data_IF_700624646699
#
_entry.id   IF_700624646699
#
_cell.length_a   1.000
_cell.length_b   1.000
_cell.length_c   1.000
_cell.angle_alpha   90.00
_cell.angle_beta   90.00
_cell.angle_gamma   90.00
#
_symmetry.space_group_name_H-M   'P 1'
#
loop_
_entity.id
_entity.type
_entity.pdbx_description
1 polymer ?
#
# COMPACT_ATOMS: atom_id res chain seq x y z
N UNK A 1 -13.26 69.30 -41.37
CA UNK A 1 -13.57 69.76 -40.48
C UNK A 1 -13.39 68.72 -39.48
N UNK A 2 -12.02 68.86 -38.00
CA UNK A 2 -12.18 68.78 -36.84
C UNK A 2 -13.37 69.03 -36.22
N UNK A 3 -13.58 69.10 -34.64
CA UNK A 3 -12.66 68.05 -33.90
C UNK A 3 -13.73 67.13 -32.95
N UNK A 4 -13.32 66.44 -31.96
CA UNK A 4 -12.88 66.28 -30.80
C UNK A 4 -14.26 66.67 -29.93
N UNK A 5 -14.71 65.77 -28.77
CA UNK A 5 -15.16 65.75 -27.11
C UNK A 5 -15.67 64.85 -26.70
N UNK A 6 -15.52 63.27 -25.84
CA UNK A 6 -14.96 64.15 -24.65
C UNK A 6 -16.29 63.74 -23.62
N UNK A 7 -16.54 62.85 -22.49
CA UNK A 7 -17.25 63.61 -20.98
C UNK A 7 -18.32 62.24 -20.87
N UNK A 8 -17.75 61.26 -20.09
CA UNK A 8 -18.08 61.04 -18.47
C UNK A 8 -19.56 61.41 -18.00
N UNK A 9 -19.93 60.55 -17.00
CA UNK A 9 -19.28 60.23 -15.76
C UNK A 9 -20.57 59.40 -15.17
N UNK A 10 -20.50 57.98 -14.78
CA UNK A 10 -20.00 57.34 -13.60
C UNK A 10 -20.97 57.69 -12.12
N UNK A 11 -21.19 56.80 -11.67
CA UNK A 11 -21.33 55.99 -10.59
C UNK A 11 -22.96 56.82 -9.83
N UNK A 12 -23.84 56.79 -8.51
CA UNK A 12 -23.49 55.50 -7.58
C UNK A 12 -25.14 55.11 -7.15
N UNK A 13 -24.45 53.77 -6.87
CA UNK A 13 -26.04 53.20 -5.28
C UNK A 13 -27.03 53.65 -5.01
N UNK A 14 -27.78 52.41 -4.32
CA UNK A 14 -28.67 52.43 -3.46
C UNK A 14 -29.86 53.31 -3.40
N UNK A 15 -30.66 52.48 -3.29
CA UNK A 15 -31.41 51.15 -2.14
C UNK A 15 -32.74 51.20 -2.36
N UNK A 16 -33.51 50.04 -2.03
CA UNK A 16 -34.01 49.01 -0.88
C UNK A 16 -35.90 49.59 -1.92
N UNK A 17 -36.69 48.57 -2.08
CA UNK A 17 -37.78 47.69 -1.21
C UNK A 17 -39.07 48.22 -1.67
N UNK A 18 -39.70 46.67 -2.04
CA UNK A 18 -40.89 45.98 -1.70
C UNK A 18 -42.23 47.20 -2.21
N UNK A 19 -43.44 46.81 -2.76
CA UNK A 19 -43.86 45.41 -3.06
C UNK A 19 -45.04 45.74 -4.04
N UNK A 20 -45.14 44.83 -4.70
CA UNK A 20 -46.60 44.14 -5.00
C UNK A 20 -46.58 43.59 -6.47
N UNK A 21 -47.38 42.30 -6.26
CA UNK A 21 -47.85 41.43 -7.00
C UNK A 21 -47.86 41.61 -9.05
N UNK A 22 -47.32 40.28 -9.15
CA UNK A 22 -48.44 39.16 -9.90
C UNK A 22 -48.89 39.82 -11.51
N UNK A 23 -48.20 39.49 -12.42
CA UNK A 23 -48.45 38.99 -13.16
C UNK A 23 -47.22 39.04 -14.61
N UNK A 24 -46.35 38.32 -14.28
CA UNK A 24 -45.58 37.70 -15.94
C UNK A 24 -44.63 36.71 -15.48
N UNK A 25 -44.94 35.30 -15.55
CA UNK A 25 -44.56 34.08 -15.43
C UNK A 25 -44.93 33.00 -16.54
N UNK A 26 -45.48 33.17 -17.56
CA UNK A 26 -46.61 32.92 -18.68
C UNK A 26 -45.73 32.55 -20.24
N UNK A 27 -44.49 33.48 -19.93
CA UNK A 27 -44.61 34.44 -21.67
C UNK A 27 -43.04 34.10 -21.84
N UNK A 28 -42.31 33.17 -21.12
CA UNK A 28 -41.11 32.51 -21.45
C UNK A 28 -40.69 31.28 -21.33
N UNK A 29 -41.49 30.66 -21.77
CA UNK A 29 -41.55 28.65 -21.69
C UNK A 29 -41.60 28.33 -23.01
N UNK A 30 -41.65 29.34 -24.37
CA UNK A 30 -41.55 28.99 -26.10
C UNK A 30 -40.82 29.29 -26.55
N UNK A 31 -39.72 29.59 -26.19
CA UNK A 31 -38.94 30.13 -27.36
C UNK A 31 -37.21 28.96 -26.90
N UNK A 32 -37.12 27.53 -26.55
CA UNK A 32 -36.05 27.15 -26.13
C UNK A 32 -36.37 25.53 -26.19
N UNK A 33 -37.20 25.34 -26.90
CA UNK A 33 -37.44 23.78 -27.60
C UNK A 33 -37.28 23.69 -29.57
N UNK A 34 -36.31 23.87 -29.67
CA UNK A 34 -36.06 23.85 -31.24
C UNK A 34 -34.35 23.60 -31.66
N UNK A 35 -33.58 23.18 -31.04
CA UNK A 35 -31.86 23.14 -31.00
C UNK A 35 -31.20 21.81 -30.55
N UNK A 36 -32.12 20.39 -30.69
CA UNK A 36 -31.52 19.46 -30.01
C UNK A 36 -31.35 18.69 -30.89
N UNK A 37 -30.99 18.84 -32.33
CA UNK A 37 -30.96 17.86 -33.32
C UNK A 37 -29.94 18.12 -33.65
N UNK A 38 -28.36 18.35 -33.84
CA UNK A 38 -27.42 17.19 -34.42
C UNK A 38 -25.95 18.05 -33.62
N UNK A 39 -25.49 16.72 -33.68
CA UNK A 39 -23.69 16.56 -33.43
C UNK A 39 -23.17 15.85 -32.34
N UNK A 40 -22.97 14.42 -32.18
CA UNK A 40 -22.33 13.92 -30.84
C UNK A 40 -20.70 13.65 -30.88
N UNK A 41 -20.17 14.47 -31.88
CA UNK A 41 -18.79 14.49 -31.50
C UNK A 41 -17.72 15.39 -31.00
N UNK A 42 -18.35 16.29 -30.06
CA UNK A 42 -17.40 17.49 -29.57
C UNK A 42 -17.17 16.76 -28.26
N UNK A 43 -18.34 16.05 -27.29
CA UNK A 43 -18.18 15.94 -26.25
C UNK A 43 -16.23 14.78 -25.79
N UNK A 44 -16.55 13.90 -27.01
CA UNK A 44 -15.09 12.67 -27.32
C UNK A 44 -14.12 13.11 -26.76
N UNK A 45 -13.84 14.37 -27.98
CA UNK A 45 -12.57 15.17 -28.14
C UNK A 45 -12.17 15.81 -27.01
N UNK A 46 -13.09 16.52 -25.81
CA UNK A 46 -12.96 17.31 -24.75
C UNK A 46 -12.28 16.28 -23.73
N UNK A 47 -13.20 14.67 -23.51
CA UNK A 47 -12.72 13.99 -23.12
C UNK A 47 -11.81 12.85 -23.44
N UNK A 48 -11.08 12.93 -24.34
CA UNK A 48 -9.73 12.70 -25.28
C UNK A 48 -8.59 13.60 -24.33
N UNK A 49 -8.51 14.42 -24.90
CA UNK A 49 -7.82 16.34 -24.62
C UNK A 49 -7.17 15.84 -23.11
N UNK A 50 -8.58 15.51 -22.48
CA UNK A 50 -8.35 15.40 -21.00
C UNK A 50 -7.56 14.48 -20.27
N UNK A 51 -7.81 13.30 -21.05
CA UNK A 51 -6.85 12.32 -21.09
C UNK A 51 -5.82 12.07 -21.24
N UNK A 52 -5.09 12.59 -22.56
CA UNK A 52 -3.50 12.77 -23.26
C UNK A 52 -2.91 13.55 -22.07
N UNK A 53 -4.06 14.64 -21.49
CA UNK A 53 -2.86 15.95 -20.58
C UNK A 53 -2.99 15.05 -19.69
N UNK A 54 -3.84 14.43 -19.05
CA UNK A 54 -3.03 13.45 -17.74
C UNK A 54 -1.97 12.56 -18.16
N UNK A 55 -2.18 12.15 -19.12
CA UNK A 55 -1.09 11.34 -19.61
C UNK A 55 0.05 11.04 -19.78
N UNK A 56 -0.02 13.07 -20.53
CA UNK A 56 1.38 13.56 -20.70
C UNK A 56 2.09 13.64 -18.71
N UNK A 57 1.13 14.54 -18.30
CA UNK A 57 1.43 14.54 -16.78
C UNK A 57 1.80 13.46 -15.64
N UNK A 58 1.55 12.19 -16.14
CA UNK A 58 1.69 10.77 -15.58
C UNK A 58 2.83 10.87 -15.85
N UNK A 59 3.55 10.57 -17.42
CA UNK A 59 4.62 10.43 -17.68
C UNK A 59 5.68 11.07 -17.53
N UNK A 60 5.11 12.69 -17.45
CA UNK A 60 6.38 13.72 -16.99
C UNK A 60 6.68 13.48 -15.04
N UNK A 61 5.50 13.08 -14.71
CA UNK A 61 6.25 12.24 -13.39
C UNK A 61 7.06 11.27 -13.09
N UNK A 62 6.74 10.10 -13.94
CA UNK A 62 7.53 9.19 -14.06
C UNK A 62 8.98 9.02 -14.51
N UNK A 63 9.09 9.80 -15.70
CA UNK A 63 10.60 10.98 -16.34
C UNK A 63 11.66 11.10 -15.04
N UNK A 64 10.75 11.87 -13.88
CA UNK A 64 11.24 12.54 -13.06
C UNK A 64 11.33 11.63 -12.22
N UNK A 65 10.65 10.79 -11.59
CA UNK A 65 11.14 9.83 -10.80
C UNK A 65 12.38 8.85 -11.14
N UNK A 66 12.46 8.46 -12.73
CA UNK A 66 13.80 7.69 -13.56
C UNK A 66 14.77 8.85 -12.97
N UNK A 67 14.97 10.06 -13.32
CA UNK A 67 16.16 10.79 -13.22
C UNK A 67 16.35 11.01 -11.61
N UNK A 68 15.79 11.30 -10.63
CA UNK A 68 15.85 11.28 -9.23
C UNK A 68 16.34 9.92 -8.72
N UNK A 69 16.33 8.58 -9.12
CA UNK A 69 16.68 7.69 -9.15
C UNK A 69 18.32 7.62 -9.65
N UNK A 70 18.27 7.67 -11.21
CA UNK A 70 19.89 7.78 -11.49
C UNK A 70 20.58 8.78 -10.63
N UNK A 71 20.24 10.04 -10.12
CA UNK A 71 20.99 11.26 -9.70
C UNK A 71 21.52 10.44 -8.36
N UNK A 72 20.32 9.12 -7.67
CA UNK A 72 20.65 8.69 -6.56
C UNK A 72 21.58 7.54 -6.77
N UNK A 73 22.08 6.76 -7.78
CA UNK A 73 22.53 5.88 -7.99
C UNK A 73 23.94 6.38 -8.66
N UNK A 74 24.12 7.44 -9.53
CA UNK A 74 25.54 8.57 -9.44
C UNK A 74 26.22 8.77 -8.35
N UNK A 75 25.17 9.43 -7.52
CA UNK A 75 25.70 9.51 -5.66
C UNK A 75 26.35 8.76 -5.10
N UNK A 76 25.71 7.25 -4.96
CA UNK A 76 26.17 6.46 -4.41
C UNK A 76 27.44 5.25 -5.20
N UNK A 77 27.54 5.70 -6.59
CA UNK A 77 28.88 5.41 -7.14
C UNK A 77 29.79 6.49 -7.32
N UNK A 78 29.62 7.46 -7.04
CA UNK A 78 30.78 8.24 -6.68
C UNK A 78 31.26 8.52 -4.99
N UNK A 79 30.52 8.12 -4.47
CA UNK A 79 31.51 7.94 -3.11
C UNK A 79 32.16 6.67 -2.91
N UNK A 80 32.63 5.43 -3.83
CA UNK A 80 33.10 4.53 -3.65
C UNK A 80 34.48 4.98 -4.90
N UNK A 81 34.89 6.46 -5.22
CA UNK A 81 35.85 6.40 -5.90
C UNK A 81 36.57 7.12 -4.94
N UNK A 82 36.51 7.26 -3.58
CA UNK A 82 38.25 8.28 -2.74
C UNK A 82 38.07 6.94 -1.80
N UNK A 83 38.35 5.80 -1.98
CA UNK A 83 38.93 4.75 -0.87
C UNK A 83 39.50 3.73 -1.88
N UNK A 84 39.95 4.11 -2.88
CA UNK A 84 41.47 3.49 -3.74
C UNK A 84 43.07 3.91 -2.98
N UNK A 85 43.59 3.76 -1.49
CA UNK A 85 44.89 3.66 -1.71
C UNK A 85 46.14 3.48 -3.02
N UNK A 86 46.92 4.29 -2.85
CA UNK A 86 47.56 3.86 -4.57
C UNK A 86 48.63 2.55 -4.47
N UNK A 87 49.13 1.58 -5.23
CA UNK A 87 49.92 0.50 -5.09
C UNK A 87 50.37 0.46 -6.58
N UNK A 88 51.33 0.64 -7.24
CA UNK A 88 51.92 0.75 -8.51
C UNK A 88 52.09 -0.56 -9.19
N UNK A 89 52.78 -0.30 -10.66
CA UNK A 89 53.81 -0.94 -11.50
C UNK A 89 53.41 -1.90 -12.24
N UNK A 90 53.59 -1.75 -13.67
CA UNK A 90 53.51 -2.76 -14.72
C UNK A 90 52.66 -3.91 -15.10
N UNK A 91 52.63 -4.07 -16.78
CA UNK A 91 52.90 -3.70 -17.38
C UNK A 91 51.67 -4.81 -18.90
N UNK A 92 51.43 -4.56 -19.71
CA UNK A 92 51.70 -4.79 -20.94
C UNK A 92 50.92 -5.48 -21.89
N UNK A 93 50.52 -5.07 -23.30
CA UNK A 93 50.42 -5.07 -24.30
C UNK A 93 48.48 -5.73 -24.62
N UNK A 94 48.40 -5.49 -25.56
CA UNK A 94 46.70 -6.26 -26.56
C UNK A 94 46.81 -7.03 -27.30
N UNK A 95 46.01 -8.20 -27.60
CA UNK A 95 46.45 -8.79 -28.42
C UNK A 95 44.55 -9.02 -29.52
N UNK A 96 44.12 -8.83 -30.32
CA UNK A 96 43.47 -8.91 -31.21
C UNK A 96 42.73 -9.75 -31.83
N UNK A 97 41.39 -10.18 -31.94
CA UNK A 97 40.60 -11.33 -32.98
C UNK A 97 39.34 -10.96 -32.37
N UNK A 98 38.06 -11.53 -32.99
CA UNK A 98 37.44 -11.52 -33.97
C UNK A 98 36.91 -13.21 -33.76
N UNK A 99 36.04 -13.54 -34.27
CA UNK A 99 34.58 -13.68 -35.31
C UNK A 99 33.62 -13.66 -35.48
N UNK A 100 32.12 -13.69 -35.71
CA UNK A 100 31.22 -14.89 -36.15
C UNK A 100 30.86 -15.82 -35.15
N UNK A 101 29.59 -16.56 -35.58
CA UNK A 101 28.55 -16.39 -36.31
C UNK A 101 27.56 -17.29 -36.17
N UNK A 102 26.41 -17.80 -36.61
CA UNK A 102 25.24 -18.93 -36.66
C UNK A 102 25.11 -19.23 -36.11
N UNK A 103 23.74 -20.15 -35.45
CA UNK A 103 22.61 -20.41 -36.37
C UNK A 103 21.07 -20.93 -35.68
N UNK A 104 20.06 -20.33 -36.08
CA UNK A 104 19.07 -21.33 -36.15
C UNK A 104 18.37 -22.04 -35.15
N UNK A 105 17.17 -21.76 -34.46
CA UNK A 105 15.83 -22.09 -34.82
C UNK A 105 15.11 -23.11 -34.02
N UNK A 106 14.10 -23.25 -33.49
CA UNK A 106 12.85 -23.97 -33.68
C UNK A 106 11.93 -24.25 -32.79
N UNK A 107 10.43 -23.90 -33.35
CA UNK A 107 9.48 -23.61 -32.46
C UNK A 107 8.84 -24.99 -32.41
N UNK A 108 8.33 -25.26 -30.94
CA UNK A 108 7.12 -25.94 -31.06
C UNK A 108 5.82 -25.62 -29.99
N UNK A 109 4.96 -24.97 -30.78
CA UNK A 109 3.96 -24.93 -29.69
C UNK A 109 2.81 -26.89 -29.28
N UNK A 110 2.24 -26.30 -28.35
CA UNK A 110 1.11 -27.49 -28.12
C UNK A 110 0.41 -27.27 -26.57
N UNK A 111 -0.60 -26.20 -26.57
CA UNK A 111 -1.81 -26.13 -26.03
C UNK A 111 -1.57 -27.39 -24.59
N UNK A 112 -2.42 -27.19 -23.83
CA UNK A 112 -3.45 -27.88 -23.02
C UNK A 112 -4.01 -26.82 -22.34
N UNK A 113 -5.24 -27.27 -22.12
CA UNK A 113 -6.69 -26.47 -21.56
C UNK A 113 -6.85 -27.57 -20.22
N UNK A 114 -6.63 -27.12 -19.03
CA UNK A 114 -7.23 -28.15 -17.77
C UNK A 114 -8.01 -26.57 -16.92
N UNK A 115 -9.21 -26.38 -16.38
CA UNK A 115 -9.98 -26.62 -15.32
C UNK A 115 -9.58 -26.05 -14.31
N UNK A 116 -10.41 -24.97 -13.87
CA UNK A 116 -10.36 -24.51 -12.38
C UNK A 116 -11.03 -25.30 -11.25
N UNK A 117 -9.80 -25.06 -10.45
CA UNK A 117 -10.02 -26.30 -8.87
C UNK A 117 -10.86 -24.87 -7.84
N UNK A 118 -11.68 -24.97 -7.12
CA UNK A 118 -12.47 -24.48 -6.37
C UNK A 118 -11.42 -24.10 -4.91
N UNK A 119 -11.18 -23.10 -4.35
CA UNK A 119 -10.55 -22.33 -2.77
C UNK A 119 -11.70 -22.23 -2.25
N UNK A 120 -12.16 -23.04 -1.37
CA UNK A 120 -12.82 -22.66 -0.11
C UNK A 120 -12.32 -23.13 1.26
N UNK A 121 -11.59 -22.66 2.07
CA UNK A 121 -11.08 -23.29 3.31
C UNK A 121 -10.95 -22.79 4.38
N UNK A 122 -11.52 -22.73 5.40
CA UNK A 122 -12.02 -22.08 6.49
C UNK A 122 -11.35 -21.87 7.58
N UNK A 123 -11.17 -20.79 8.25
CA UNK A 123 -10.34 -20.08 10.02
C UNK A 123 -11.33 -21.38 11.01
N UNK A 124 -10.40 -21.60 11.65
CA UNK A 124 -11.12 -21.57 13.20
C UNK A 124 -9.67 -22.18 13.91
N UNK A 125 -9.24 -22.42 14.90
CA UNK A 125 -9.59 -21.46 16.31
C UNK A 125 -8.76 -21.47 17.26
N UNK A 126 -7.62 -20.54 17.92
CA UNK A 126 -6.87 -20.79 19.18
C UNK A 126 -7.82 -20.98 20.48
N UNK A 127 -7.85 -22.04 21.18
CA UNK A 127 -8.08 -21.97 22.52
C UNK A 127 -6.72 -22.01 23.45
N UNK A 128 -6.47 -21.36 24.62
CA UNK A 128 -5.73 -21.37 25.75
C UNK A 128 -6.65 -22.18 26.71
N UNK A 129 -5.87 -22.68 27.68
CA UNK A 129 -6.37 -22.99 28.68
C UNK A 129 -5.51 -23.53 29.87
N UNK A 130 -5.59 -23.53 31.25
CA UNK A 130 -4.67 -23.24 32.26
C UNK A 130 -4.11 -24.59 33.26
N UNK A 131 -3.38 -24.82 34.06
CA UNK A 131 -3.23 -25.22 35.22
C UNK A 131 -3.13 -26.93 35.28
N UNK A 132 -2.20 -27.79 36.04
CA UNK A 132 -1.82 -27.17 36.97
C UNK A 132 -0.98 -28.30 38.29
N UNK A 133 0.08 -28.27 38.80
CA UNK A 133 -0.02 -29.35 40.46
C UNK A 133 0.87 -30.55 40.08
N UNK A 134 2.15 -30.15 40.73
CA UNK A 134 2.59 -31.16 42.38
C UNK A 134 2.98 -33.16 41.70
N UNK A 135 4.16 -33.00 42.61
CA UNK A 135 4.71 -33.59 43.69
C UNK A 135 4.81 -34.99 43.10
N UNK A 136 6.07 -36.00 43.66
CA UNK A 136 6.58 -37.07 44.30
C UNK A 136 6.91 -38.51 43.07
N UNK A 137 7.56 -38.88 43.27
CA UNK A 137 8.71 -39.18 44.51
C UNK A 137 8.45 -40.76 44.22
N UNK A 138 9.61 -41.57 43.73
CA UNK A 138 9.73 -43.13 44.39
C UNK A 138 10.24 -44.65 43.34
N UNK A 139 11.40 -44.62 43.38
CA UNK A 139 12.27 -45.64 43.76
C UNK A 139 12.01 -46.96 42.76
N UNK A 140 13.12 -47.21 42.22
CA UNK A 140 13.88 -48.67 41.32
C UNK A 140 12.83 -49.82 42.27
N UNK A 141 13.10 -51.14 41.27
CA UNK A 141 14.51 -51.74 41.17
C UNK A 141 14.90 -52.60 40.12
N UNK A 142 15.89 -52.97 40.30
CA UNK A 142 17.10 -53.87 39.55
C UNK A 142 17.17 -55.01 38.63
N UNK A 143 17.63 -55.00 38.04
CA UNK A 143 17.70 -56.70 37.46
C UNK A 143 19.04 -56.47 36.17
N UNK A 144 19.64 -57.29 36.25
CA UNK A 144 21.06 -56.98 35.67
C UNK A 144 20.76 -58.13 34.26
N UNK A 145 21.33 -57.95 32.86
CA UNK A 145 22.14 -58.50 32.35
C UNK A 145 23.41 -57.96 30.73
N UNK A 146 24.40 -58.55 31.06
CA UNK A 146 25.52 -58.23 30.16
C UNK A 146 25.09 -58.42 28.97
N UNK A 147 25.85 -57.61 27.65
CA UNK A 147 26.62 -58.08 25.94
C UNK A 147 25.33 -58.40 25.37
N UNK A 148 24.70 -57.90 24.49
CA UNK A 148 24.95 -58.38 23.24
C UNK A 148 25.28 -57.07 22.29
N UNK A 149 26.44 -57.26 21.42
CA UNK A 149 26.66 -56.45 20.45
C UNK A 149 25.86 -56.50 19.03
N UNK A 150 25.60 -55.37 18.44
CA UNK A 150 25.04 -55.28 17.16
C UNK A 150 23.37 -54.90 17.37
N UNK A 151 23.24 -54.04 16.33
CA UNK A 151 21.76 -53.60 15.93
C UNK A 151 21.31 -51.98 16.73
N UNK A 152 22.27 -51.18 16.45
CA UNK A 152 21.86 -49.73 16.97
C UNK A 152 20.90 -48.75 15.44
N UNK A 153 20.31 -48.14 15.47
CA UNK A 153 19.81 -46.95 14.85
C UNK A 153 19.33 -47.09 13.57
N UNK A 154 17.75 -47.24 13.52
CA UNK A 154 16.66 -46.61 12.57
C UNK A 154 15.61 -46.54 12.94
N UNK A 155 15.33 -45.78 13.82
CA UNK A 155 14.22 -44.97 14.55
C UNK A 155 14.07 -43.45 14.39
N UNK A 156 15.31 -43.23 14.81
CA UNK A 156 16.30 -41.69 14.92
C UNK A 156 15.87 -41.18 13.18
N UNK A 157 16.57 -42.00 12.44
CA UNK A 157 16.89 -41.39 10.93
C UNK A 157 15.46 -40.74 10.37
N UNK A 158 14.39 -41.35 10.12
CA UNK A 158 13.40 -40.69 9.74
C UNK A 158 12.40 -39.35 9.67
N UNK A 159 12.94 -38.98 11.02
CA UNK A 159 12.47 -37.44 11.08
C UNK A 159 13.24 -36.32 11.04
N UNK A 160 14.50 -36.23 10.61
CA UNK A 160 15.62 -36.17 9.86
C UNK A 160 15.79 -35.80 8.43
N UNK A 161 15.45 -36.86 7.88
CA UNK A 161 15.41 -37.26 6.24
C UNK A 161 13.95 -36.26 5.66
N UNK A 162 13.43 -36.62 6.49
CA UNK A 162 11.75 -35.67 5.80
C UNK A 162 12.44 -34.27 5.98
N UNK A 163 12.99 -33.90 6.73
CA UNK A 163 13.25 -32.14 6.98
C UNK A 163 14.45 -32.02 5.94
N UNK A 164 15.26 -32.68 5.46
CA UNK A 164 16.30 -32.91 4.52
C UNK A 164 15.88 -32.62 3.24
N UNK A 165 14.78 -33.59 2.84
CA UNK A 165 14.43 -33.94 1.63
C UNK A 165 13.66 -32.52 1.18
N UNK A 166 12.56 -31.76 1.92
CA UNK A 166 11.86 -31.00 2.18
C UNK A 166 13.00 -29.44 1.86
N UNK A 167 13.96 -29.40 2.53
CA UNK A 167 15.18 -28.66 2.29
C UNK A 167 15.62 -28.16 0.73
N UNK A 168 15.84 -29.94 0.18
CA UNK A 168 16.71 -29.99 -0.88
C UNK A 168 15.65 -29.58 -2.07
N UNK A 169 14.11 -29.73 -1.96
CA UNK A 169 13.54 -29.24 -3.00
C UNK A 169 13.43 -27.85 -2.75
N UNK A 170 13.55 -27.26 -1.66
CA UNK A 170 13.14 -25.81 -1.64
C UNK A 170 14.65 -24.91 -2.38
N UNK A 171 15.57 -25.66 -1.71
CA UNK A 171 17.03 -25.82 -2.93
C UNK A 171 17.04 -25.33 -4.21
N UNK A 172 16.27 -26.42 -4.64
CA UNK A 172 16.13 -26.82 -5.91
C UNK A 172 14.95 -25.69 -6.92
N UNK A 173 14.10 -25.05 -6.27
CA UNK A 173 13.17 -24.03 -6.50
C UNK A 173 14.02 -22.93 -6.68
N UNK A 174 14.75 -22.62 -5.61
CA UNK A 174 15.44 -21.13 -5.47
C UNK A 174 16.79 -21.30 -6.78
N UNK A 175 17.18 -22.52 -7.37
CA UNK A 175 18.17 -22.92 -8.08
C UNK A 175 16.90 -22.63 -9.36
N UNK A 176 15.55 -22.82 -9.76
CA UNK A 176 14.78 -22.84 -10.80
C UNK A 176 14.66 -21.41 -10.94
N UNK A 177 14.20 -20.35 -9.89
CA UNK A 177 14.31 -18.92 -9.98
C UNK A 177 15.26 -18.38 -11.35
N UNK A 178 15.85 -19.08 -11.53
CA UNK A 178 17.18 -18.63 -12.19
C UNK A 178 17.12 -18.55 -13.84
N UNK A 179 16.32 -19.69 -13.78
CA UNK A 179 15.80 -19.63 -15.60
C UNK A 179 14.34 -19.59 -15.77
N UNK A 180 14.05 -19.30 -16.98
CA UNK A 180 13.07 -18.46 -17.50
C UNK A 180 12.12 -19.26 -17.22
N UNK A 181 12.11 -20.58 -17.72
CA UNK A 181 11.31 -20.75 -18.34
C UNK A 181 11.19 -21.92 -17.51
N UNK A 182 11.92 -22.12 -15.77
CA UNK A 182 11.15 -23.13 -14.87
C UNK A 182 10.62 -21.91 -13.71
N UNK A 183 11.13 -20.64 -13.73
CA UNK A 183 10.59 -19.49 -12.70
C UNK A 183 9.47 -19.43 -12.54
N UNK A 184 8.12 -19.36 -13.80
CA UNK A 184 6.84 -19.48 -13.28
C UNK A 184 6.09 -20.30 -12.03
N UNK A 185 6.47 -21.66 -12.68
CA UNK A 185 6.43 -23.12 -11.56
C UNK A 185 6.91 -22.67 -10.02
N UNK A 186 8.30 -22.70 -10.11
CA UNK A 186 9.39 -21.97 -8.69
C UNK A 186 8.75 -20.90 -7.99
N UNK A 187 8.44 -19.89 -8.61
CA UNK A 187 7.93 -18.68 -8.03
C UNK A 187 6.16 -19.23 -7.28
N UNK A 188 5.53 -20.10 -7.79
CA UNK A 188 4.52 -20.24 -7.30
C UNK A 188 3.96 -21.81 -6.18
N UNK A 189 5.47 -22.63 -6.27
CA UNK A 189 5.62 -23.24 -5.13
C UNK A 189 5.96 -22.80 -3.92
N UNK A 190 7.47 -22.04 -4.02
CA UNK A 190 7.86 -21.03 -3.44
C UNK A 190 6.99 -20.23 -2.45
N UNK A 191 5.94 -19.53 -3.02
CA UNK A 191 5.17 -18.36 -2.84
C UNK A 191 4.26 -19.24 -1.57
N UNK A 192 3.59 -20.65 -1.98
CA UNK A 192 3.08 -21.01 -0.83
C UNK A 192 3.48 -22.23 0.72
N UNK A 193 5.19 -21.77 0.23
CA UNK A 193 6.18 -22.18 1.13
C UNK A 193 6.54 -21.48 1.93
N UNK A 194 6.32 -20.20 1.69
CA UNK A 194 6.47 -18.66 2.59
C UNK A 194 6.35 -18.96 4.38
N UNK A 195 4.80 -19.69 4.49
CA UNK A 195 4.72 -19.27 5.70
C UNK A 195 5.06 -20.50 6.62
N UNK A 196 5.18 -21.82 5.67
CA UNK A 196 5.67 -22.68 6.61
C UNK A 196 7.54 -22.93 6.46
N UNK A 197 7.83 -22.19 6.32
CA UNK A 197 9.71 -21.90 5.84
C UNK A 197 10.24 -20.79 6.42
N UNK A 198 10.00 -20.32 7.87
CA UNK A 198 10.54 -19.06 8.44
C UNK A 198 12.33 -18.60 7.61
N UNK A 199 12.80 -19.79 7.08
CA UNK A 199 14.30 -19.25 6.95
C UNK A 199 14.13 -18.72 5.18
N UNK A 200 13.26 -18.65 4.50
CA UNK A 200 12.78 -18.87 3.34
C UNK A 200 13.72 -17.22 2.93
N UNK A 201 13.34 -16.44 3.24
CA UNK A 201 13.26 -14.56 3.29
C UNK A 201 15.02 -14.70 3.42
N UNK A 202 15.69 -15.26 4.12
CA UNK A 202 17.09 -15.02 4.27
C UNK A 202 17.84 -15.95 3.15
N UNK A 203 17.48 -16.81 2.69
CA UNK A 203 17.64 -18.03 1.99
C UNK A 203 17.17 -17.26 0.56
N UNK A 204 16.73 -17.08 0.22
CA UNK A 204 16.50 -16.36 -1.29
C UNK A 204 17.49 -14.84 -1.24
N UNK A 205 17.61 -14.17 0.24
CA UNK A 205 18.23 -13.17 -0.14
C UNK A 205 19.76 -13.30 -0.57
N UNK A 206 20.21 -14.24 0.35
CA UNK A 206 21.60 -14.60 -0.17
C UNK A 206 22.13 -15.67 -1.06
N UNK A 207 20.82 -16.05 -1.73
CA UNK A 207 20.99 -16.51 -2.67
C UNK A 207 21.41 -15.86 -4.20
N UNK A 208 22.54 -16.51 -5.50
CA UNK A 208 23.04 -15.71 -5.91
C UNK A 208 22.17 -15.38 -6.70
N UNK A 209 21.99 -14.31 -7.78
CA UNK A 209 20.72 -13.76 -8.56
C UNK A 209 19.41 -14.01 -8.36
N UNK A 210 19.06 -14.00 -7.15
CA UNK A 210 17.22 -14.74 -7.14
C UNK A 210 16.61 -13.14 -7.17
N UNK A 211 16.99 -12.46 -5.68
CA UNK A 211 16.96 -11.27 -6.03
C UNK A 211 16.76 -10.00 -7.72
N UNK A 212 17.64 -10.72 -8.06
CA UNK A 212 17.61 -9.70 -9.69
C UNK A 212 16.87 -10.40 -10.60
N UNK A 213 16.00 -11.68 -10.29
CA UNK A 213 15.18 -12.99 -10.88
C UNK A 213 13.93 -12.00 -10.29
N UNK A 214 13.92 -11.39 -9.15
CA UNK A 214 11.98 -11.33 -8.60
C UNK A 214 12.10 -10.01 -9.02
N UNK A 215 13.25 -9.20 -9.23
CA UNK A 215 13.13 -8.10 -9.67
C UNK A 215 12.47 -7.64 -10.96
N UNK A 216 13.12 -8.34 -12.18
CA UNK A 216 12.97 -8.90 -13.26
C UNK A 216 11.50 -8.86 -13.94
N UNK A 217 10.58 -10.07 -12.74
CA UNK A 217 9.65 -10.41 -12.79
C UNK A 217 8.57 -8.99 -12.65
N UNK A 218 8.91 -8.02 -11.67
CA UNK A 218 8.51 -6.76 -11.14
C UNK A 218 8.73 -6.15 -12.71
N UNK A 219 9.51 -5.99 -13.09
CA UNK A 219 9.82 -5.02 -14.14
C UNK A 219 9.45 -5.30 -15.10
N UNK A 220 9.32 -6.53 -15.50
CA UNK A 220 8.89 -6.65 -17.00
C UNK A 220 7.23 -6.63 -17.24
N UNK A 221 6.30 -6.57 -15.96
CA UNK A 221 5.33 -5.46 -15.85
C UNK A 221 4.84 -4.12 -16.25
N UNK A 222 5.57 -3.81 -16.34
CA UNK A 222 5.84 -2.39 -16.20
C UNK A 222 4.98 -1.77 -17.56
N UNK A 223 5.81 -2.37 -19.05
CA UNK A 223 5.24 -1.76 -20.13
C UNK A 223 3.42 -2.23 -20.17
N UNK A 224 2.71 -2.89 -19.69
CA UNK A 224 1.48 -3.91 -19.05
C UNK A 224 0.63 -2.71 -18.87
N UNK A 225 1.67 -1.83 -17.78
CA UNK A 225 0.61 -1.35 -17.01
C UNK A 225 -0.36 -0.01 -17.64
N UNK A 226 0.54 0.76 -18.67
CA UNK A 226 0.37 1.61 -19.52
C UNK A 226 0.48 1.29 -21.19
N UNK A 227 -0.34 1.06 -21.91
CA UNK A 227 -2.07 1.01 -21.44
C UNK A 227 -2.39 -0.52 -20.34
N UNK A 228 -3.46 -0.48 -20.40
CA UNK A 228 -3.63 -1.41 -19.10
C UNK A 228 -4.58 -2.98 -19.83
N UNK A 229 -2.93 -3.57 -19.92
CA UNK A 229 -2.90 -4.75 -20.64
C UNK A 229 -3.10 -5.64 -20.27
N UNK A 230 -3.08 -5.76 -18.61
CA UNK A 230 -2.47 -6.74 -17.52
C UNK A 230 -3.20 -7.93 -17.79
N UNK A 231 -3.04 -9.55 -17.92
CA UNK A 231 -3.68 -10.51 -18.04
C UNK A 231 -3.72 -10.74 -16.56
N UNK A 232 -4.87 -11.67 -16.16
CA UNK A 232 -4.45 -12.64 -14.71
C UNK A 232 -3.48 -13.10 -14.94
N UNK A 233 -3.17 -14.46 -15.94
CA UNK A 233 -1.64 -15.37 -15.60
C UNK A 233 -0.57 -14.38 -15.05
N UNK A 234 -0.22 -12.82 -15.87
CA UNK A 234 0.51 -12.35 -15.80
C UNK A 234 0.65 -11.55 -14.18
N UNK A 235 -0.61 -11.20 -14.17
CA UNK A 235 -0.97 -10.90 -12.93
C UNK A 235 -0.24 -11.37 -11.58
N UNK A 236 -1.20 -12.63 -11.62
CA UNK A 236 -0.97 -14.30 -10.70
C UNK A 236 0.66 -14.40 -10.50
N UNK A 237 1.50 -14.14 -11.55
CA UNK A 237 3.12 -14.71 -11.75
C UNK A 237 3.86 -13.54 -11.32
N UNK A 238 3.63 -12.36 -11.17
CA UNK A 238 4.20 -11.24 -10.91
C UNK A 238 3.73 -11.08 -9.08
N UNK A 239 2.76 -11.54 -8.81
CA UNK A 239 1.98 -11.49 -7.21
C UNK A 239 2.80 -12.68 -6.39
N UNK A 240 2.85 -13.92 -7.19
CA UNK A 240 4.08 -14.90 -6.63
C UNK A 240 5.39 -14.16 -6.23
N UNK A 241 5.95 -13.38 -7.51
CA UNK A 241 7.26 -12.98 -6.87
C UNK A 241 7.21 -11.77 -5.86
N UNK A 242 6.16 -11.05 -5.64
CA UNK A 242 6.08 -10.08 -4.52
C UNK A 242 5.42 -10.24 -3.67
N UNK A 243 5.06 -11.92 -3.18
CA UNK A 243 4.67 -12.41 -1.86
C UNK A 243 6.05 -13.07 -1.56
N UNK A 244 7.41 -13.30 -2.60
CA UNK A 244 8.96 -13.55 -1.99
C UNK A 244 9.61 -12.42 -1.43
N UNK A 245 9.13 -11.30 -1.82
CA UNK A 245 10.05 -10.03 -1.50
C UNK A 245 9.90 -9.87 -0.57
N UNK A 246 11.00 -9.82 0.50
CA UNK A 246 10.73 -9.49 2.03
C UNK A 246 11.98 -8.55 2.44
N UNK A 247 11.69 -7.39 2.00
CA UNK A 247 13.02 -6.08 2.41
C UNK A 247 13.31 -5.21 1.23
N UNK A 248 13.29 -3.48 1.69
CA UNK A 248 13.94 -2.67 0.96
C UNK A 248 13.44 -2.21 0.07
N UNK A 249 12.65 -2.77 -0.82
CA UNK A 249 12.32 -2.49 -2.21
C UNK A 249 10.59 -2.02 -2.66
N UNK A 250 10.12 -1.34 -1.64
CA UNK A 250 9.03 -1.06 -1.76
C UNK A 250 9.15 0.32 -3.18
N UNK A 251 9.88 0.70 -3.35
CA UNK A 251 9.89 1.57 -4.74
C UNK A 251 9.85 1.46 -6.64
N UNK A 252 9.73 0.18 -6.44
CA UNK A 252 9.77 -0.72 -7.64
C UNK A 252 8.03 -1.45 -7.55
N UNK A 253 6.84 -1.24 -6.56
CA UNK A 253 5.72 -0.92 -6.13
C UNK A 253 4.97 0.05 -6.18
N UNK A 254 5.42 0.99 -6.27
CA UNK A 254 4.47 2.29 -6.65
C UNK A 254 3.98 2.40 -8.02
N UNK A 255 4.77 1.83 -8.89
CA UNK A 255 3.80 2.10 -10.55
C UNK A 255 2.40 1.46 -10.16
N UNK A 256 2.50 -0.09 -9.71
CA UNK A 256 1.44 -1.14 -9.23
C UNK A 256 0.40 -0.54 -8.64
N UNK A 257 0.37 0.20 -7.32
CA UNK A 257 -0.43 0.81 -6.39
C UNK A 257 -0.64 2.23 -6.75
N UNK A 258 -0.36 3.38 -7.93
CA UNK A 258 -0.57 3.92 -9.07
C UNK A 258 -1.48 3.86 -10.32
N UNK A 259 -1.96 3.06 -10.37
CA UNK A 259 -2.74 1.92 -11.50
C UNK A 259 -4.53 2.57 -10.94
N UNK A 260 -5.02 2.65 -12.03
CA UNK A 260 -6.34 3.14 -11.76
C UNK A 260 -7.50 1.99 -12.25
N UNK A 261 -7.08 1.39 -13.13
CA UNK A 261 -7.74 0.00 -13.58
C UNK A 261 -8.77 -0.31 -12.54
N UNK A 262 -10.07 -0.97 -12.90
CA UNK A 262 -10.94 -1.66 -11.60
C UNK A 262 -10.70 -3.34 -12.40
N UNK A 263 -9.90 -3.25 -13.01
CA UNK A 263 -9.98 -4.58 -13.57
C UNK A 263 -9.51 -5.83 -12.59
N UNK A 264 -10.04 -7.20 -12.36
CA UNK A 264 -9.66 -7.78 -11.32
C UNK A 264 -7.90 -7.97 -11.35
N UNK A 265 -7.14 -7.97 -12.88
CA UNK A 265 -5.66 -8.68 -12.57
C UNK A 265 -5.16 -7.17 -11.86
N UNK A 266 -5.99 -6.09 -12.11
CA UNK A 266 -5.19 -4.74 -11.33
C UNK A 266 -5.46 -4.71 -9.68
N UNK A 267 -6.80 -4.79 -9.40
CA UNK A 267 -7.54 -4.85 -8.22
C UNK A 267 -6.23 -6.08 -7.56
N UNK A 268 -6.11 -7.58 -7.88
CA UNK A 268 -5.09 -8.17 -7.14
C UNK A 268 -3.81 -7.91 -7.32
N UNK A 269 -3.61 -7.16 -7.76
CA UNK A 269 -1.88 -6.34 -8.38
C UNK A 269 -1.59 -5.53 -6.87
N UNK A 270 -2.45 -4.93 -6.71
CA UNK A 270 -2.41 -3.36 -5.75
C UNK A 270 -3.00 -3.93 -4.43
N UNK A 271 -3.40 -5.01 -4.18
CA UNK A 271 -3.94 -5.57 -3.19
C UNK A 271 -2.68 -5.95 -2.32
N UNK A 272 -2.27 -7.27 -3.42
CA UNK A 272 -0.37 -7.82 -2.85
C UNK A 272 0.66 -6.92 -3.23
N UNK A 273 0.89 -6.22 -3.75
CA UNK A 273 1.93 -5.09 -2.97
C UNK A 273 1.72 -4.11 -2.22
N UNK A 274 -0.28 -3.97 -1.79
CA UNK A 274 -0.18 -3.23 -0.45
C UNK A 274 0.33 -4.45 0.77
N UNK A 275 -0.29 -5.40 0.69
CA UNK A 275 0.56 -6.54 1.58
C UNK A 275 1.95 -6.58 1.57
N UNK A 276 2.35 -6.19 0.64
CA UNK A 276 4.18 -6.12 0.76
C UNK A 276 4.44 -5.22 2.15
N UNK A 277 3.93 -3.95 1.48
CA UNK A 277 4.21 -2.26 2.33
C UNK A 277 4.00 -2.98 3.90
N UNK A 278 2.42 -3.30 4.32
CA UNK A 278 2.23 -3.64 4.92
C UNK A 278 2.76 -4.82 6.18
N UNK A 279 3.13 -5.56 5.30
CA UNK A 279 4.25 -6.56 6.14
C UNK A 279 5.55 -5.66 6.82
N UNK A 280 5.88 -4.71 6.12
CA UNK A 280 7.58 -3.63 6.25
C UNK A 280 6.70 -3.19 7.44
N UNK A 281 5.85 -2.08 7.22
CA UNK A 281 5.05 -1.70 8.50
C UNK A 281 4.84 -2.09 9.71
N UNK A 282 4.21 -3.50 9.93
CA UNK A 282 3.97 -4.36 10.85
C UNK A 282 4.95 -4.25 11.72
N UNK A 283 6.24 -4.44 11.42
CA UNK A 283 7.22 -4.55 12.36
C UNK A 283 7.81 -3.09 13.13
N UNK A 284 7.01 -2.03 13.02
CA UNK A 284 6.77 -1.06 14.00
C UNK A 284 8.18 -0.14 13.83
N UNK A 285 9.14 -0.50 12.86
CA UNK A 285 10.52 0.13 12.52
C UNK A 285 10.51 1.43 12.02
N UNK A 286 10.69 2.74 12.83
CA UNK A 286 10.45 3.94 12.80
C UNK A 286 11.25 4.03 11.22
N UNK A 287 12.59 3.51 11.29
CA UNK A 287 13.58 3.76 9.73
C UNK A 287 12.66 3.52 8.40
N UNK A 288 11.94 2.34 8.56
CA UNK A 288 10.75 2.04 7.47
C UNK A 288 9.73 3.06 7.62
N UNK A 289 9.20 3.29 8.70
CA UNK A 289 8.50 4.80 8.61
C UNK A 289 8.58 5.71 7.61
N UNK A 290 10.05 6.41 8.07
CA UNK A 290 11.08 7.54 7.84
C UNK A 290 10.92 7.30 6.41
N UNK A 291 11.74 5.89 5.66
CA UNK A 291 11.65 5.63 4.76
C UNK A 291 10.27 6.08 3.54
N UNK A 292 9.37 5.36 3.96
CA UNK A 292 7.72 5.78 3.37
C UNK A 292 7.83 6.95 3.65
N UNK A 293 7.75 7.78 4.36
CA UNK A 293 7.43 9.24 4.03
C UNK A 293 7.97 9.73 3.21
N UNK A 294 9.31 9.73 3.00
CA UNK A 294 10.06 9.93 1.76
C UNK A 294 9.54 9.35 -0.15
N UNK A 295 8.37 8.70 0.18
CA UNK A 295 8.51 7.92 -0.92
C UNK A 295 6.85 8.38 -1.81
N UNK A 296 5.88 9.40 -1.12
CA UNK A 296 4.79 9.72 -1.17
C UNK A 296 3.45 8.38 -0.88
N UNK A 297 3.57 7.73 0.01
CA UNK A 297 2.76 6.61 0.56
C UNK A 297 1.49 7.24 0.55
N UNK A 298 1.50 7.91 1.47
CA UNK A 298 0.39 8.32 2.07
C UNK A 298 -0.35 9.00 0.73
N UNK A 299 -0.19 9.89 0.04
CA UNK A 299 -1.49 10.30 -1.10
C UNK A 299 -1.89 8.75 -1.71
N UNK A 300 -0.97 7.82 -1.67
CA UNK A 300 -1.44 6.49 -2.67
C UNK A 300 -2.48 5.87 -1.60
N UNK A 301 -1.94 5.67 -0.37
CA UNK A 301 -2.69 5.31 0.17
C UNK A 301 -4.60 5.65 0.51
N UNK A 302 -4.25 7.14 0.52
CA UNK A 302 -5.66 7.87 0.79
C UNK A 302 -6.63 7.66 -0.53
N UNK A 303 -5.70 7.56 -1.38
CA UNK A 303 -6.78 7.54 -2.92
C UNK A 303 -7.19 5.79 -3.06
N UNK A 304 -6.53 4.75 -2.63
CA UNK A 304 -6.89 3.40 -2.41
C UNK A 304 -8.08 3.68 -1.32
N UNK A 305 -8.14 4.32 -0.50
CA UNK A 305 -8.82 4.19 0.97
C UNK A 305 -10.52 4.78 0.61
N UNK A 306 -10.78 5.82 -0.42
CA UNK A 306 -11.13 6.30 -1.00
C UNK A 306 -12.07 5.62 -1.60
N UNK A 307 -11.52 4.98 -3.01
CA UNK A 307 -12.01 4.41 -4.34
C UNK A 307 -11.66 3.26 -4.28
N UNK A 308 -10.75 2.02 -3.84
CA UNK A 308 -10.38 0.77 -4.04
C UNK A 308 -11.52 -0.14 -2.96
N UNK A 309 -11.08 -1.16 -3.52
CA UNK A 309 -11.68 -2.65 -2.83
C UNK A 309 -11.63 -2.68 -1.56
N UNK A 310 -12.94 -2.78 -0.82
CA UNK A 310 -12.99 -3.08 0.53
C UNK A 310 -11.69 -4.09 1.30
N UNK A 311 -11.48 -4.84 0.86
CA UNK A 311 -9.79 -5.51 1.34
C UNK A 311 -8.90 -4.54 0.81
N UNK A 312 -8.23 -4.10 0.00
CA UNK A 312 -7.24 -2.99 -0.68
C UNK A 312 -7.33 -1.41 0.38
N UNK A 313 -8.59 -1.33 0.72
CA UNK A 313 -9.06 -0.19 1.80
C UNK A 313 -8.58 -0.75 3.08
N UNK A 314 -9.00 -1.76 3.55
CA UNK A 314 -8.37 -2.36 4.82
C UNK A 314 -7.09 -2.28 4.95
N UNK A 315 -6.39 -2.84 4.12
CA UNK A 315 -4.67 -2.80 4.03
C UNK A 315 -4.03 -1.83 4.03
N UNK A 316 -4.73 -0.39 3.30
CA UNK A 316 -4.70 0.80 3.00
C UNK A 316 -4.65 1.39 4.47
N UNK A 317 -5.60 1.66 5.00
CA UNK A 317 -5.84 2.10 6.71
C UNK A 317 -5.32 1.60 7.05
N UNK A 318 -4.87 0.31 7.43
CA UNK A 318 -3.87 -0.24 8.46
C UNK A 318 -2.44 0.45 8.34
N UNK A 319 -2.38 0.39 6.96
CA UNK A 319 -0.15 1.18 6.52
C UNK A 319 -0.51 2.87 6.84
N UNK A 320 -1.55 3.33 7.16
CA UNK A 320 -1.72 5.07 7.04
C UNK A 320 -1.93 4.44 8.92
N UNK A 321 -2.80 3.87 9.66
CA UNK A 321 -2.60 3.90 10.85
C UNK A 321 -1.06 3.52 11.41
N UNK A 322 -0.53 2.59 10.55
CA UNK A 322 0.61 2.34 11.26
C UNK A 322 1.50 3.59 11.05
N UNK A 323 1.71 4.18 10.39
CA UNK A 323 2.34 5.23 10.11
C UNK A 323 2.22 6.52 11.34
N UNK A 324 0.44 6.33 11.21
CA UNK A 324 -0.11 7.82 12.79
C UNK A 324 0.52 7.01 13.79
N UNK A 325 0.98 5.94 14.21
CA UNK A 325 1.21 5.24 15.30
C UNK A 325 2.68 6.16 15.97
N UNK A 326 3.83 5.94 14.98
CA UNK A 326 4.98 6.46 14.87
C UNK A 326 4.99 8.05 15.05
N UNK A 327 5.72 8.27 15.69
CA UNK A 327 6.04 9.87 16.23
C UNK A 327 6.38 10.73 14.96
N UNK A 328 7.41 10.47 14.07
CA UNK A 328 8.14 10.75 13.10
C UNK A 328 6.86 10.77 11.90
N UNK A 329 5.82 9.98 11.81
CA UNK A 329 4.75 9.55 10.66
C UNK A 329 3.26 10.55 11.16
N UNK A 330 3.35 10.72 12.76
CA UNK A 330 2.28 11.77 12.97
C UNK A 330 2.36 13.12 12.74
N UNK A 331 4.02 13.52 12.98
CA UNK A 331 4.10 14.53 13.03
C UNK A 331 4.71 15.66 11.35
N UNK A 332 4.65 14.93 10.93
CA UNK A 332 4.48 14.52 9.08
C UNK A 332 3.28 14.71 8.55
N UNK A 333 2.41 14.14 8.93
CA UNK A 333 0.80 14.43 8.87
C UNK A 333 -0.09 15.93 8.88
N UNK A 334 0.60 16.04 10.75
CA UNK A 334 0.24 17.44 11.52
C UNK A 334 1.30 18.51 10.66
N UNK A 335 1.61 18.27 10.32
CA UNK A 335 3.02 19.50 10.00
C UNK A 335 2.53 20.76 9.26
N UNK A 336 1.61 20.48 8.06
CA UNK A 336 0.85 21.18 7.31
C UNK A 336 -0.64 20.99 7.83
N UNK A 337 -1.56 21.77 7.11
CA UNK A 337 -2.72 22.32 7.68
C UNK A 337 -3.83 21.54 5.83
N UNK A 338 -2.33 21.00 5.36
CA UNK A 338 -2.64 20.92 3.97
C UNK A 338 -2.93 18.96 3.91
N UNK A 339 -1.83 18.58 4.57
CA UNK A 339 -1.25 16.99 5.11
C UNK A 339 -2.75 16.62 5.83
N UNK A 340 -3.02 16.64 6.92
CA UNK A 340 -3.99 16.51 7.93
C UNK A 340 -5.01 17.05 7.19
N UNK A 341 -5.66 17.40 6.22
CA UNK A 341 -6.66 18.08 5.66
C UNK A 341 -7.09 16.65 4.78
N UNK A 342 -6.07 16.69 4.02
CA UNK A 342 -6.23 15.61 3.10
C UNK A 342 -6.69 14.11 3.80
N UNK A 343 -6.08 13.51 4.79
CA UNK A 343 -6.02 12.53 5.54
C UNK A 343 -7.71 12.90 6.61
N UNK A 344 -7.87 13.72 6.98
CA UNK A 344 -9.22 14.05 7.56
C UNK A 344 -10.12 13.73 6.94
N UNK A 345 -10.50 14.50 6.01
CA UNK A 345 -11.48 14.21 4.44
C UNK A 345 -11.67 12.65 4.07
N UNK A 346 -10.51 11.75 4.18
CA UNK A 346 -10.78 10.65 3.91
C UNK A 346 -11.35 9.81 4.63
N UNK A 347 -10.75 10.18 5.83
CA UNK A 347 -11.50 9.64 6.95
C UNK A 347 -12.57 9.71 7.42
N UNK A 348 -13.22 10.69 7.30
CA UNK A 348 -14.45 11.22 7.27
C UNK A 348 -15.50 10.91 6.37
N UNK A 349 -15.42 10.73 4.88
CA UNK A 349 -15.77 10.20 3.66
C UNK A 349 -16.01 8.57 4.17
N UNK A 350 -14.92 7.69 5.14
CA UNK A 350 -14.96 6.91 4.87
C UNK A 350 -16.12 6.17 5.99
N UNK A 351 -15.79 6.89 7.31
CA UNK A 351 -17.03 6.98 7.94
C UNK A 351 -18.62 6.90 7.73
N UNK A 352 -18.52 8.15 6.62
CA UNK A 352 -20.58 8.05 5.71
C UNK A 352 -20.55 6.97 5.03
N UNK A 353 -19.37 6.34 4.46
CA UNK A 353 -19.81 5.32 3.63
C UNK A 353 -19.87 3.73 4.95
N UNK A 354 -19.44 3.92 6.09
CA UNK A 354 -19.44 2.57 7.28
C UNK A 354 -20.77 2.92 7.81
N UNK A 355 -21.78 4.07 7.60
CA UNK A 355 -22.80 3.92 8.13
C UNK A 355 -24.04 2.80 7.70
N UNK A 356 -23.83 2.92 6.02
CA UNK A 356 -24.45 1.75 5.60
C UNK A 356 -23.85 0.69 5.17
N UNK A 357 -22.17 0.20 5.07
CA UNK A 357 -22.08 -0.64 5.48
C UNK A 357 -21.60 -1.57 6.50
N UNK A 358 -21.61 -1.30 7.79
CA UNK A 358 -21.50 -1.35 8.85
C UNK A 358 -20.04 -2.51 8.75
N UNK A 359 -18.76 -2.28 7.64
CA UNK A 359 -17.75 -3.25 7.89
C UNK A 359 -17.12 -2.64 9.60
N UNK A 360 -16.91 -3.55 10.18
CA UNK A 360 -16.64 -3.39 11.75
C UNK A 360 -15.24 -3.15 11.75
N UNK A 361 -14.28 -4.26 10.89
CA UNK A 361 -12.82 -3.90 10.78
C UNK A 361 -12.50 -2.73 10.39
N UNK A 362 -12.77 -2.02 9.42
CA UNK A 362 -12.74 -0.72 8.25
C UNK A 362 -13.27 0.55 9.69
N UNK A 363 -14.05 0.51 10.35
CA UNK A 363 -14.45 1.08 11.79
C UNK A 363 -13.44 1.16 12.44
N UNK A 364 -13.07 -0.07 13.09
CA UNK A 364 -11.87 -0.10 13.88
C UNK A 364 -10.53 0.73 13.49
N UNK A 365 -9.89 0.74 12.40
CA UNK A 365 -8.97 1.59 11.99
C UNK A 365 -9.04 2.90 11.67
N UNK A 366 -10.68 3.04 11.50
CA UNK A 366 -10.73 4.88 11.25
C UNK A 366 -10.51 5.42 12.60
N UNK A 367 -11.22 4.48 13.72
CA UNK A 367 -11.38 4.98 15.26
C UNK A 367 -10.18 5.52 15.92
N UNK A 368 -9.09 4.20 15.16
CA UNK A 368 -7.66 4.83 15.86
C UNK A 368 -6.92 5.30 15.31
N UNK A 369 -7.18 5.82 13.62
CA UNK A 369 -6.23 6.76 13.57
C UNK A 369 -7.22 8.58 13.75
N UNK A 370 -7.92 8.56 13.69
CA UNK A 370 -8.50 9.97 14.82
C UNK A 370 -8.29 10.22 16.30
N UNK A 371 -7.99 8.95 16.90
CA UNK A 371 -7.29 8.55 18.03
C UNK A 371 -6.44 9.43 17.98
N UNK A 372 -5.09 8.70 17.20
CA UNK A 372 -4.04 9.10 17.21
C UNK A 372 -3.55 10.68 16.51
N UNK A 373 -4.14 11.30 15.73
CA UNK A 373 -4.55 12.40 15.58
C UNK A 373 -4.51 12.99 16.47
N UNK A 374 -5.79 13.31 17.21
CA UNK A 374 -6.10 13.79 18.51
C UNK A 374 -4.89 13.86 19.64
N UNK A 375 -3.69 13.16 19.47
CA UNK A 375 -2.80 13.39 20.45
C UNK A 375 -1.46 14.93 20.11
N UNK A 376 -2.49 14.82 18.91
CA UNK A 376 -1.41 16.05 18.60
C UNK A 376 -2.16 17.62 18.70
N UNK A 377 -1.98 18.41 19.24
CA UNK A 377 -2.30 19.56 19.75
C UNK A 377 -3.34 20.49 18.84
N UNK A 378 -2.78 20.55 17.49
CA UNK A 378 -3.28 21.48 16.29
C UNK A 378 -4.09 20.72 15.48
N UNK A 379 -4.03 19.18 15.70
CA UNK A 379 -5.23 18.63 14.77
C UNK A 379 -6.18 18.29 15.88
N UNK A 380 -5.95 17.75 17.02
CA UNK A 380 -7.21 17.99 18.04
C UNK A 380 -7.81 19.22 17.60
N UNK A 381 -7.79 20.39 17.95
CA UNK A 381 -8.60 21.86 17.59
C UNK A 381 -8.82 21.54 16.36
N UNK A 382 -8.58 21.09 15.33
CA UNK A 382 -9.33 21.45 14.44
C UNK A 382 -10.39 19.38 14.01
N UNK A 383 -9.96 18.55 14.69
CA UNK A 383 -11.12 17.55 14.74
C UNK A 383 -12.55 17.90 16.03
N UNK A 384 -12.36 19.24 16.91
CA UNK A 384 -13.06 19.45 17.41
C UNK A 384 -14.41 19.97 16.65
N UNK A 385 -13.78 20.52 15.19
CA UNK A 385 -14.90 21.57 14.44
C UNK A 385 -15.19 20.16 13.68
N UNK A 386 -14.41 19.23 12.62
CA UNK A 386 -14.60 18.03 11.44
C UNK A 386 -14.66 17.29 12.20
N UNK A 387 -14.75 16.51 13.87
CA UNK A 387 -14.71 15.05 13.09
C UNK A 387 -16.21 14.54 13.04
N UNK A 388 -16.65 13.69 12.17
CA UNK A 388 -18.26 13.65 11.50
C UNK A 388 -18.73 12.73 12.96
N UNK A 389 -20.18 13.28 12.39
CA UNK A 389 -21.40 13.54 13.56
C UNK A 389 -21.81 12.07 14.01
N UNK A 390 -21.42 10.62 12.87
CA UNK A 390 -21.60 9.32 13.02
C UNK A 390 -20.82 8.54 14.12
N UNK A 391 -19.44 9.47 14.52
CA UNK A 391 -18.49 9.20 15.59
C UNK A 391 -18.89 9.87 16.81
N UNK A 392 -19.67 10.82 17.09
CA UNK A 392 -20.04 11.61 17.95
C UNK A 392 -21.75 10.56 18.75
N UNK A 393 -22.53 10.62 17.88
CA UNK A 393 -23.57 10.12 18.15
C UNK A 393 -23.80 8.47 18.50
N UNK A 394 -24.78 8.06 18.43
CA UNK A 394 -24.84 6.26 18.78
C UNK A 394 -25.45 5.84 17.36
N UNK A 395 -24.83 6.20 16.57
CA UNK A 395 -25.12 5.20 14.96
C UNK A 395 -23.76 4.00 14.89
N UNK A 396 -23.25 4.30 15.27
CA UNK A 396 -21.98 2.55 15.21
C UNK A 396 -22.14 2.00 16.80
N UNK A 397 -23.36 2.32 17.89
CA UNK A 397 -23.77 1.56 18.63
C UNK A 397 -24.13 0.19 18.93
N UNK A 398 -24.74 -0.11 18.19
CA UNK A 398 -25.60 -1.48 17.53
C UNK A 398 -24.13 -2.63 17.44
N UNK A 399 -23.13 -1.61 15.92
CA UNK A 399 -21.84 -2.85 15.14
C UNK A 399 -20.76 -2.58 16.09
N UNK A 400 -20.28 -1.72 17.13
CA UNK A 400 -20.02 -2.15 18.07
C UNK A 400 -19.91 -2.67 19.32
N UNK A 401 -20.73 -3.28 19.36
CA UNK A 401 -22.03 -3.99 21.05
C UNK A 401 -20.23 -4.81 21.40
N UNK A 402 -20.31 -5.95 20.44
CA UNK A 402 -19.10 -6.55 21.18
C UNK A 402 -17.70 -6.31 20.77
N UNK A 403 -17.13 -5.26 20.25
CA UNK A 403 -16.03 -4.66 20.20
C UNK A 403 -15.32 -3.78 21.03
N UNK A 404 -15.70 -4.28 22.62
CA UNK A 404 -14.76 -3.27 23.80
C UNK A 404 -14.11 -2.81 23.34
N UNK A 405 -12.90 -2.78 23.13
CA UNK A 405 -11.89 -2.21 22.27
C UNK A 405 -11.96 -0.86 21.83
N UNK A 406 -12.36 -1.39 20.75
CA UNK A 406 -13.01 -0.27 19.59
C UNK A 406 -14.09 1.02 20.61
N UNK A 407 -14.84 0.30 21.31
CA UNK A 407 -15.54 1.25 22.37
C UNK A 407 -14.48 2.50 23.10
N UNK A 408 -13.72 1.52 23.54
CA UNK A 408 -13.19 2.71 24.63
C UNK A 408 -11.74 3.28 23.44
N UNK A 409 -11.35 2.79 23.00
CA UNK A 409 -10.75 4.28 21.95
C UNK A 409 -11.87 5.55 21.54
N UNK A 410 -13.01 5.05 20.77
CA UNK A 410 -13.94 6.47 20.87
C UNK A 410 -14.64 6.84 21.82
N UNK A 411 -14.52 6.30 22.79
CA UNK A 411 -14.57 6.76 24.50
C UNK A 411 -13.31 8.09 25.11
N UNK A 412 -12.26 7.69 24.62
CA UNK A 412 -11.35 8.37 24.94
C UNK A 412 -10.97 9.64 23.62
N UNK A 413 -10.72 9.28 22.33
CA UNK A 413 -11.09 10.59 21.38
C UNK A 413 -12.40 11.39 22.02
N UNK A 414 -13.47 11.10 22.23
CA UNK A 414 -14.32 12.19 22.77
C UNK A 414 -14.30 12.81 23.72
N UNK A 415 -13.50 12.14 24.92
CA UNK A 415 -13.04 12.71 26.15
C UNK A 415 -11.82 13.70 25.61
N UNK A 416 -10.75 13.02 24.90
CA UNK A 416 -9.53 14.18 24.15
C UNK A 416 -10.21 15.41 23.43
N UNK A 417 -11.28 15.24 22.92
CA UNK A 417 -12.16 16.57 22.11
C UNK A 417 -13.03 17.53 22.99
N UNK A 418 -13.37 16.55 24.10
CA UNK A 418 -14.18 17.54 25.23
C UNK A 418 -13.38 18.67 26.08
N UNK A 419 -12.15 18.04 25.80
CA UNK A 419 -11.42 18.91 27.51
C UNK A 419 -10.77 19.99 26.74
N UNK A 420 -11.78 21.01 26.93
CA UNK A 420 -11.24 22.31 27.11
C UNK A 420 -10.32 23.02 27.40
N UNK A 421 -9.14 22.65 27.01
CA UNK A 421 -7.56 23.81 27.61
C UNK A 421 -8.30 24.96 27.69
N UNK A 422 -8.80 25.09 28.64
CA UNK A 422 -8.58 26.38 29.81
C UNK A 422 -7.61 27.03 30.29
N UNK A 423 -6.43 27.78 29.52
CA UNK A 423 -5.35 28.59 29.30
C UNK A 423 -5.78 29.28 30.71
N UNK A 424 -4.45 28.70 31.84
CA UNK A 424 -4.60 28.99 32.75
C UNK A 424 -3.70 30.51 33.21
N UNK A 425 -3.49 31.57 31.98
CA UNK A 425 -2.74 32.35 31.88
C UNK A 425 -3.67 33.67 31.30
N UNK A 426 -5.41 33.56 32.12
CA UNK A 426 -5.79 34.68 31.63
C UNK A 426 -6.60 35.53 32.95
N UNK A 427 -6.40 35.47 34.27
CA UNK A 427 -7.20 35.97 34.98
C UNK A 427 -5.65 36.06 36.39
N UNK A 428 -5.15 37.46 35.90
CA UNK A 428 -5.17 38.61 37.16
C UNK A 428 -5.40 39.92 36.68
N UNK A 429 -6.65 40.16 37.35
CA UNK A 429 -6.99 41.32 36.91
C UNK A 429 -6.13 42.23 38.36
N UNK A 430 -6.17 43.72 37.66
CA UNK A 430 -5.41 44.61 38.50
C UNK A 430 -6.47 46.01 37.51
N UNK A 431 -6.90 46.25 38.71
CA UNK A 431 -7.50 47.56 38.75
C UNK A 431 -8.80 47.72 40.35
N UNK A 432 -8.37 48.33 41.14
CA UNK A 432 -8.63 49.89 40.89
C UNK A 432 -7.40 50.58 40.88
#
# INVERSE_FOLDING_TARGET
MLPNHVFSHQHQYAQNNHTSSGLDWQHSQHQNQNHHQQHPHSQHAAQQHAQAQAQAQAQAAAAAAAAAQQQHYQRIAGNNRENSIPGGMRGGHPGSGGGGDHDQSMGVGLGQHQSLGSLGGNMSGQGLGSMGGGGGGGQVPNGMSMAALGGQTLAGAQVDLEGNEENRRLLEWIAQLMNVNTREAALLELSKKREQVPQLALLLWHSFGVMTSLLQEIISVYPLLNPSQLTAAASNRVCNALALLQSHIPLFLYPFLNTTSKSRPFEYLRLTSLGVIGALVKNDSSEVINFLLTTEIIPLCLRIMETGSELSKTVAIFIVQKILLDDVGLSYICHTYERFYAVGTVLSNMVNQLVEQQTVRLLKHVVRCFLRLSDNARAREALRQCLPEPLRDATFSSVLRDDAATKRCLAQLLLALSDQVVDPSGHQGLLP
#
